data_IF_988002037448
#
_entry.id   IF_988002037448
#
_cell.length_a   1.000
_cell.length_b   1.000
_cell.length_c   1.000
_cell.angle_alpha   90.00
_cell.angle_beta   90.00
_cell.angle_gamma   90.00
#
_symmetry.space_group_name_H-M   'P 1'
#
loop_
_entity.id
_entity.type
_entity.pdbx_description
1 polymer ?
#
# COMPACT_ATOMS: atom_id res chain seq x y z
N UNK A 1 -48.24 37.12 30.13
CA UNK A 1 -47.67 36.63 28.75
C UNK A 1 -46.99 35.90 29.04
N UNK A 2 -46.78 34.52 28.92
CA UNK A 2 -45.09 33.84 29.06
C UNK A 2 -44.83 34.06 27.81
N UNK A 3 -43.83 34.20 27.32
CA UNK A 3 -43.02 33.39 25.95
C UNK A 3 -41.98 32.88 26.04
N UNK A 4 -42.59 31.47 25.31
CA UNK A 4 -42.04 30.39 25.54
C UNK A 4 -40.71 30.44 24.42
N UNK A 5 -39.49 30.19 24.86
CA UNK A 5 -38.24 31.05 23.39
C UNK A 5 -38.21 29.14 23.55
N UNK A 6 -38.23 28.75 22.25
CA UNK A 6 -37.52 27.42 21.83
C UNK A 6 -36.12 27.72 21.34
N UNK A 7 -35.29 26.67 22.20
CA UNK A 7 -34.14 26.75 21.83
C UNK A 7 -34.29 25.26 20.86
N UNK A 8 -34.06 25.85 19.66
CA UNK A 8 -33.57 24.20 18.64
C UNK A 8 -32.09 25.03 18.79
N UNK A 9 -31.56 23.99 19.07
CA UNK A 9 -30.69 23.36 19.35
C UNK A 9 -30.37 21.93 18.47
N UNK A 10 -30.05 22.51 17.09
CA UNK A 10 -29.76 21.71 15.83
C UNK A 10 -28.38 21.45 15.49
N UNK A 11 -28.42 20.24 16.13
CA UNK A 11 -27.24 19.18 16.26
C UNK A 11 -26.72 19.42 14.70
N UNK A 12 -25.70 20.30 14.30
CA UNK A 12 -24.77 20.19 13.10
C UNK A 12 -24.12 18.63 13.13
N UNK A 13 -24.95 18.23 12.73
CA UNK A 13 -24.69 16.58 12.33
C UNK A 13 -23.79 17.36 10.61
N UNK A 14 -22.63 17.42 10.75
CA UNK A 14 -21.26 17.97 9.88
C UNK A 14 -21.29 16.07 9.53
N UNK A 15 -22.03 15.59 8.72
CA UNK A 15 -21.89 14.73 7.57
C UNK A 15 -20.48 14.72 7.05
N UNK A 16 -19.37 14.94 8.00
CA UNK A 16 -18.40 14.40 6.87
C UNK A 16 -18.24 13.19 6.05
N UNK A 17 -18.92 13.54 5.12
CA UNK A 17 -19.27 13.09 3.50
C UNK A 17 -17.19 12.53 2.97
N UNK A 18 -17.05 11.73 3.74
CA UNK A 18 -15.35 11.20 4.09
C UNK A 18 -16.14 10.55 2.23
N UNK A 19 -15.95 10.79 1.56
CA UNK A 19 -15.54 10.05 0.58
C UNK A 19 -15.45 8.61 0.16
N UNK A 20 -15.85 7.82 0.41
CA UNK A 20 -15.93 6.30 0.84
C UNK A 20 -14.26 5.93 -0.22
N UNK A 21 -13.78 5.41 0.74
CA UNK A 21 -12.47 4.87 -0.08
C UNK A 21 -13.11 3.47 0.03
N UNK A 22 -12.84 3.22 -1.71
CA UNK A 22 -13.12 2.13 -2.21
C UNK A 22 -13.01 0.72 -1.51
N UNK A 23 -14.15 0.00 -1.16
CA UNK A 23 -13.56 -1.10 -0.25
C UNK A 23 -13.98 -2.29 -1.07
N UNK A 24 -14.53 -1.97 -2.11
CA UNK A 24 -15.01 -3.19 -3.25
C UNK A 24 -13.96 -4.86 -3.04
N UNK A 25 -14.27 -5.60 -3.79
CA UNK A 25 -13.26 -6.63 -3.85
C UNK A 25 -12.37 -6.42 -4.73
N UNK A 26 -11.25 -6.88 -4.33
CA UNK A 26 -9.63 -6.12 -5.12
C UNK A 26 -9.33 -7.28 -5.42
N UNK A 27 -8.92 -6.80 -6.62
CA UNK A 27 -7.92 -7.64 -7.95
C UNK A 27 -6.69 -7.37 -7.81
N UNK A 28 -5.54 -8.61 -7.37
CA UNK A 28 -4.19 -8.02 -7.43
C UNK A 28 -3.86 -7.84 -9.02
N UNK A 29 -4.29 -8.32 -9.61
CA UNK A 29 -3.43 -8.55 -10.97
C UNK A 29 -3.76 -7.11 -11.76
N UNK A 30 -4.93 -6.57 -11.08
CA UNK A 30 -5.28 -4.70 -11.40
C UNK A 30 -4.19 -4.18 -10.80
N UNK A 31 -4.10 -4.76 -9.25
CA UNK A 31 -3.25 -3.80 -8.40
C UNK A 31 -2.02 -3.75 -8.86
N UNK A 32 -1.05 -5.09 -9.30
CA UNK A 32 0.42 -5.04 -9.93
C UNK A 32 0.11 -4.31 -11.30
N UNK A 33 -1.03 -4.00 -11.90
CA UNK A 33 -0.69 -3.64 -13.33
C UNK A 33 -0.33 -1.85 -12.87
N UNK A 34 -1.51 -1.15 -12.23
CA UNK A 34 -1.79 -0.30 -11.60
C UNK A 34 -2.35 0.96 -12.93
N UNK A 35 -1.24 1.93 -13.09
CA UNK A 35 -1.39 3.09 -14.01
C UNK A 35 -0.88 2.38 -15.25
N UNK A 36 0.01 1.11 -15.34
CA UNK A 36 0.61 0.52 -16.64
C UNK A 36 1.97 1.04 -16.75
N UNK A 37 2.62 1.94 -15.81
CA UNK A 37 3.60 2.25 -16.36
C UNK A 37 4.30 3.41 -14.98
N UNK A 38 5.68 3.61 -14.42
CA UNK A 38 6.33 3.71 -13.59
C UNK A 38 6.67 2.75 -12.14
N UNK A 39 7.10 3.43 -10.85
CA UNK A 39 7.45 3.00 -9.88
C UNK A 39 6.22 3.28 -8.83
N UNK A 40 6.43 1.90 -8.32
CA UNK A 40 5.49 1.92 -6.46
C UNK A 40 6.78 1.72 -5.24
N UNK A 41 6.83 2.73 -4.50
CA UNK A 41 7.66 2.63 -3.27
C UNK A 41 6.63 2.37 -2.12
N UNK A 42 7.60 1.23 -1.60
CA UNK A 42 7.24 0.84 -0.48
C UNK A 42 8.07 1.86 1.12
N UNK A 43 6.89 2.74 1.43
CA UNK A 43 6.84 4.00 1.98
C UNK A 43 7.15 3.23 3.44
N UNK A 44 6.01 2.03 4.75
CA UNK A 44 5.93 2.04 5.48
C UNK A 44 5.95 -0.17 5.66
N UNK A 45 6.74 -0.29 6.43
CA UNK A 45 6.59 -1.73 6.81
C UNK A 45 6.51 -2.08 8.12
N UNK A 46 5.65 -3.02 8.47
CA UNK A 46 5.95 -3.72 10.03
C UNK A 46 7.04 -5.10 9.99
N UNK A 47 7.65 -5.09 8.98
CA UNK A 47 8.89 -5.58 8.70
C UNK A 47 9.52 -5.61 9.32
N UNK A 48 10.71 -6.27 9.91
CA UNK A 48 11.90 -5.68 10.72
C UNK A 48 12.81 -5.89 9.68
N UNK A 49 13.38 -6.69 8.78
CA UNK A 49 14.03 -6.70 8.04
C UNK A 49 14.15 -6.17 6.45
N UNK A 50 13.20 -5.43 6.78
CA UNK A 50 12.89 -5.23 5.39
C UNK A 50 13.92 -4.07 4.75
N UNK A 51 14.09 -3.88 3.34
CA UNK A 51 14.93 -3.04 2.21
C UNK A 51 14.87 -1.84 2.18
N UNK A 52 15.67 -1.33 2.62
CA UNK A 52 15.64 0.18 2.69
C UNK A 52 15.31 0.96 1.28
N UNK A 53 14.59 1.88 0.94
CA UNK A 53 14.03 2.03 -0.46
C UNK A 53 13.53 1.19 -1.53
N UNK A 54 12.77 -0.15 -1.00
CA UNK A 54 12.25 -0.77 -1.83
C UNK A 54 11.12 -0.26 -2.89
N UNK A 55 11.38 -0.40 -4.02
CA UNK A 55 10.57 0.17 -5.35
C UNK A 55 10.37 -1.19 -5.63
N UNK A 56 9.35 -0.82 -6.68
CA UNK A 56 8.81 -2.08 -7.44
C UNK A 56 7.90 -2.08 -8.65
N UNK A 57 8.36 -1.98 -10.14
CA UNK A 57 8.40 -1.53 -11.17
C UNK A 57 6.51 -1.63 -11.66
N UNK A 58 5.87 -1.06 -12.08
CA UNK A 58 4.30 -1.67 -12.54
C UNK A 58 4.45 -1.99 -13.75
N UNK A 59 2.99 -2.96 -14.25
CA UNK A 59 3.45 -3.88 -15.17
C UNK A 59 2.44 -2.80 -16.42
N UNK A 60 2.76 -3.27 -17.47
CA UNK A 60 2.07 -2.43 -18.84
C UNK A 60 1.06 -3.04 -18.68
N UNK A 61 -0.41 -2.62 -19.26
CA UNK A 61 -1.47 -2.58 -19.71
C UNK A 61 -1.48 -4.47 -20.96
N UNK A 62 -2.19 -5.21 -20.17
CA UNK A 62 -2.34 -6.06 -21.17
C UNK A 62 -1.47 -7.74 -20.93
N UNK A 63 -0.32 -6.98 -19.86
CA UNK A 63 -0.06 -8.41 -18.98
C UNK A 63 0.21 -9.60 -18.92
N UNK A 64 0.50 -11.14 -19.24
CA UNK A 64 -0.32 -11.83 -18.97
C UNK A 64 0.59 -12.25 -18.05
N UNK A 65 -0.04 -12.84 -16.88
CA UNK A 65 0.45 -13.58 -15.55
C UNK A 65 0.72 -15.04 -15.40
N UNK A 66 1.87 -15.96 -14.36
CA UNK A 66 2.42 -14.78 -13.87
C UNK A 66 3.91 -14.25 -15.06
N UNK A 67 3.76 -13.10 -14.68
CA UNK A 67 5.10 -12.22 -15.35
C UNK A 67 6.26 -12.00 -14.44
N UNK A 68 7.77 -11.57 -15.54
CA UNK A 68 8.37 -11.43 -14.47
C UNK A 68 8.33 -9.39 -13.88
N UNK A 69 8.64 -9.56 -12.71
CA UNK A 69 8.89 -8.58 -11.56
C UNK A 69 10.18 -7.65 -11.61
N UNK A 70 10.43 -6.34 -12.15
CA UNK A 70 11.54 -5.68 -11.66
C UNK A 70 11.57 -5.04 -10.56
N UNK A 71 12.22 -5.13 -9.59
CA UNK A 71 12.11 -4.71 -8.38
C UNK A 71 13.70 -4.22 -7.90
N UNK A 72 13.76 -3.11 -6.86
CA UNK A 72 15.22 -2.79 -6.47
C UNK A 72 14.79 -1.92 -4.98
N UNK A 73 16.03 -1.94 -4.47
CA UNK A 73 16.62 -1.82 -3.10
C UNK A 73 18.00 -0.71 -2.69
N UNK A 74 17.74 0.19 -1.91
CA UNK A 74 19.13 0.34 -1.35
C UNK A 74 19.79 -0.53 0.02
N UNK A 75 21.17 -0.62 -0.55
CA UNK A 75 21.72 -1.74 0.45
C UNK A 75 23.28 -1.33 0.28
N UNK A 76 24.77 -1.21 1.64
CA UNK A 76 25.44 -0.30 1.86
C UNK A 76 25.03 1.15 1.17
N UNK A 77 24.40 1.70 0.92
CA UNK A 77 24.16 2.99 0.03
C UNK A 77 23.87 3.11 -1.13
N UNK A 78 24.14 1.81 -1.89
CA UNK A 78 23.70 1.50 -3.35
C UNK A 78 22.73 0.88 -3.76
N UNK A 79 22.55 1.22 -5.14
CA UNK A 79 21.30 0.82 -5.41
C UNK A 79 21.54 -0.70 -6.15
N UNK A 80 20.47 -1.62 -5.50
CA UNK A 80 20.29 -3.52 -6.02
C UNK A 80 19.04 -3.14 -7.24
N UNK A 81 19.29 -3.97 -8.24
CA UNK A 81 18.30 -4.12 -9.04
C UNK A 81 17.99 -5.68 -9.57
N UNK A 82 17.24 -6.23 -9.03
CA UNK A 82 16.57 -7.81 -9.25
C UNK A 82 15.30 -7.89 -10.33
N UNK A 83 15.02 -9.16 -10.64
CA UNK A 83 13.63 -9.50 -11.42
C UNK A 83 13.49 -10.59 -10.55
N UNK A 84 11.98 -10.71 -10.16
CA UNK A 84 11.13 -11.82 -9.33
C UNK A 84 9.95 -12.31 -10.43
N UNK A 85 9.14 -13.25 -10.16
CA UNK A 85 8.01 -13.50 -10.46
C UNK A 85 6.85 -13.11 -10.09
N UNK A 86 5.82 -12.34 -10.53
CA UNK A 86 4.26 -11.92 -9.75
C UNK A 86 3.19 -12.83 -10.34
N UNK A 87 2.35 -12.99 -9.12
CA UNK A 87 1.40 -13.35 -10.20
C UNK A 87 -0.08 -13.12 -8.85
N UNK A 88 -0.86 -12.65 -9.30
CA UNK A 88 -2.57 -12.23 -8.55
C UNK A 88 -3.77 -13.46 -8.93
N UNK A 89 -3.95 -13.59 -7.21
CA UNK A 89 -4.88 -14.26 -7.16
C UNK A 89 -6.04 -13.64 -6.49
N UNK A 90 -7.36 -13.62 -6.79
CA UNK A 90 -8.22 -12.68 -5.78
C UNK A 90 -7.66 -11.04 -5.59
N UNK A 91 -7.66 -11.19 -3.87
CA UNK A 91 -6.85 -9.77 -3.41
C UNK A 91 -5.19 -10.21 -2.80
N UNK A 92 -4.61 -11.06 -3.47
CA UNK A 92 -3.43 -12.03 -3.11
C UNK A 92 -2.45 -11.65 -4.42
N UNK A 93 -1.31 -10.75 -3.80
CA UNK A 93 -0.20 -10.88 -5.01
C UNK A 93 0.82 -11.82 -4.40
N UNK A 94 1.28 -12.70 -4.97
CA UNK A 94 2.04 -13.71 -5.10
C UNK A 94 3.30 -13.59 -6.08
N UNK A 95 4.46 -13.15 -4.68
CA UNK A 95 5.63 -12.76 -5.30
C UNK A 95 6.84 -14.13 -5.06
N UNK A 96 7.76 -14.20 -6.14
CA UNK A 96 9.00 -15.18 -6.06
C UNK A 96 9.92 -14.75 -6.32
N UNK A 97 11.00 -14.94 -5.50
CA UNK A 97 12.02 -14.74 -6.09
C UNK A 97 13.40 -15.50 -5.21
N UNK A 98 14.64 -15.43 -5.40
CA UNK A 98 15.79 -16.32 -4.82
C UNK A 98 16.08 -15.71 -3.15
N UNK A 99 15.90 -14.31 -3.01
CA UNK A 99 15.86 -14.13 -1.70
C UNK A 99 15.50 -14.06 -0.26
N UNK A 100 14.14 -14.35 -0.74
CA UNK A 100 12.57 -13.95 -0.15
C UNK A 100 11.72 -15.40 -0.17
N UNK A 101 12.15 -15.94 -1.11
CA UNK A 101 11.37 -17.28 -1.76
C UNK A 101 9.77 -16.68 -2.26
N UNK A 102 9.05 -17.62 -2.09
CA UNK A 102 7.50 -17.48 -2.43
C UNK A 102 7.12 -16.61 -0.99
N UNK A 103 6.44 -15.45 -1.50
CA UNK A 103 5.87 -14.49 -0.17
C UNK A 103 4.44 -13.83 -0.95
N UNK A 104 3.41 -13.59 0.14
CA UNK A 104 1.90 -12.86 -0.63
C UNK A 104 1.52 -11.71 0.17
N UNK A 105 0.98 -10.63 -0.22
CA UNK A 105 0.28 -9.61 0.06
C UNK A 105 -0.87 -9.75 -0.44
N UNK A 106 -1.67 -9.55 0.78
CA UNK A 106 -2.89 -9.82 0.46
C UNK A 106 -3.60 -8.33 0.95
N UNK A 107 -3.94 -7.77 -0.49
CA UNK A 107 -4.37 -6.43 -0.32
C UNK A 107 -5.80 -6.20 0.87
N UNK A 108 -5.36 -5.32 1.72
CA UNK A 108 -6.69 -4.63 1.98
C UNK A 108 -7.26 -3.43 1.64
N UNK A 109 -6.17 -3.11 0.76
CA UNK A 109 -6.84 -1.57 -0.36
C UNK A 109 -5.95 -1.30 -1.29
N UNK A 110 -6.74 -1.04 -2.37
CA UNK A 110 -6.27 -0.43 -3.40
C UNK A 110 -6.79 0.16 -4.54
N UNK A 111 -6.49 1.83 -4.67
CA UNK A 111 -7.38 2.38 -5.57
C UNK A 111 -6.98 2.27 -6.81
N UNK A 112 -6.05 1.41 -7.36
CA UNK A 112 -5.33 0.66 -8.42
C UNK A 112 -4.69 1.69 -9.57
N UNK A 113 -4.12 3.09 -8.33
CA UNK A 113 -3.59 4.15 -8.86
C UNK A 113 -2.85 4.68 -8.25
N UNK A 114 -2.67 4.92 -7.03
CA UNK A 114 -1.80 6.04 -6.06
C UNK A 114 -1.19 4.98 -5.31
N UNK A 115 -1.89 4.71 -4.38
CA UNK A 115 -1.17 3.40 -3.47
C UNK A 115 -2.32 2.34 -3.05
N UNK A 116 -1.29 1.21 -2.52
CA UNK A 116 -2.03 0.00 -1.86
C UNK A 116 -1.64 0.30 -0.36
N UNK A 117 -2.38 -1.09 0.18
CA UNK A 117 -2.28 -1.24 1.47
C UNK A 117 -2.24 -2.73 1.61
N UNK A 118 -1.25 -3.16 2.17
CA UNK A 118 -0.93 -4.69 2.00
C UNK A 118 -0.58 -5.78 3.01
N UNK A 119 -1.24 -6.71 3.59
CA UNK A 119 -0.79 -7.38 4.24
C UNK A 119 0.09 -8.74 4.05
N UNK A 120 1.44 -8.49 3.89
CA UNK A 120 2.58 -8.95 3.63
C UNK A 120 2.88 -10.21 4.64
N UNK A 121 3.20 -11.56 4.24
CA UNK A 121 3.39 -12.61 4.88
C UNK A 121 4.39 -13.93 3.74
N UNK A 122 5.41 -14.49 4.28
CA UNK A 122 5.89 -15.58 3.67
C UNK A 122 6.40 -16.73 4.82
N UNK A 123 6.83 -17.73 4.39
CA UNK A 123 7.17 -18.81 5.46
C UNK A 123 8.40 -18.55 5.96
N UNK A 124 9.97 -17.68 5.27
CA UNK A 124 11.04 -17.14 6.22
C UNK A 124 10.87 -15.71 6.49
N UNK A 125 9.47 -14.74 6.33
CA UNK A 125 9.37 -13.61 6.57
C UNK A 125 8.55 -13.36 7.57
N UNK A 126 7.39 -14.78 8.21
CA UNK A 126 6.45 -14.60 9.00
C UNK A 126 5.40 -13.58 8.57
N UNK A 127 4.74 -12.86 9.71
CA UNK A 127 3.51 -12.04 9.36
C UNK A 127 2.08 -12.12 9.49
N UNK A 128 0.95 -11.38 9.27
CA UNK A 128 1.23 -10.27 8.37
C UNK A 128 1.71 -9.09 8.83
N UNK A 129 2.11 -8.84 8.03
CA UNK A 129 3.10 -7.38 7.94
C UNK A 129 2.03 -6.44 7.30
N UNK A 130 1.84 -4.86 7.88
CA UNK A 130 1.19 -4.04 6.99
C UNK A 130 2.21 -2.92 6.82
N UNK A 131 1.95 -2.93 4.90
CA UNK A 131 2.85 -2.48 4.35
C UNK A 131 1.85 -1.11 3.91
N UNK A 132 2.45 -0.13 3.37
CA UNK A 132 1.50 0.75 2.97
C UNK A 132 2.76 1.40 1.48
N UNK A 133 2.29 1.12 0.10
CA UNK A 133 3.04 1.03 -1.06
C UNK A 133 2.46 2.72 -1.78
N UNK A 134 2.96 3.55 -2.07
CA UNK A 134 3.18 4.62 -2.84
C UNK A 134 3.49 4.52 -4.62
N UNK A 135 2.24 5.01 -5.66
CA UNK A 135 3.18 4.76 -6.86
C UNK A 135 3.69 6.20 -7.10
N UNK A 136 4.58 6.37 -8.18
CA UNK A 136 5.66 7.44 -8.02
C UNK A 136 5.49 8.87 -8.88
N UNK A 137 4.02 8.67 -8.95
CA UNK A 137 3.22 9.98 -9.56
C UNK A 137 2.23 10.44 -9.04
N UNK A 138 2.02 9.89 -7.24
CA UNK A 138 0.87 9.98 -6.50
C UNK A 138 1.57 11.10 -6.13
N UNK A 139 0.54 12.27 -5.38
CA UNK A 139 0.20 13.57 -4.91
C UNK A 139 -0.10 12.90 -3.15
N UNK A 140 0.61 13.09 -2.43
CA UNK A 140 0.51 12.71 -0.98
C UNK A 140 -0.36 13.45 -0.06
N UNK A 141 -0.93 14.50 -0.73
CA UNK A 141 -2.27 15.10 -0.26
C UNK A 141 -3.12 14.94 -1.07
N UNK A 142 -3.28 14.09 -2.31
CA UNK A 142 -4.70 13.78 -2.48
C UNK A 142 -5.38 13.32 -1.38
N UNK A 143 -6.89 13.30 -2.13
CA UNK A 143 -8.05 12.44 -1.30
C UNK A 143 -7.82 10.65 -1.19
N UNK A 144 -7.24 10.32 -2.74
CA UNK A 144 -6.92 9.09 -2.80
C UNK A 144 -5.79 8.32 -1.79
N UNK A 145 -4.68 9.27 -1.90
CA UNK A 145 -3.75 8.53 -0.96
C UNK A 145 -4.19 8.85 0.71
N UNK A 146 -4.83 9.91 1.16
CA UNK A 146 -5.40 9.91 2.27
C UNK A 146 -6.41 8.62 2.70
N UNK A 147 -6.60 8.07 2.10
CA UNK A 147 -7.60 6.74 2.02
C UNK A 147 -6.26 5.80 2.50
N UNK A 148 -5.46 5.53 1.69
CA UNK A 148 -4.21 4.65 2.07
C UNK A 148 -3.84 4.65 2.98
N UNK A 149 -3.46 6.31 3.56
CA UNK A 149 -2.96 6.47 4.78
C UNK A 149 -3.84 6.17 6.18
N UNK A 150 -5.03 5.98 5.83
CA UNK A 150 -6.23 5.97 6.79
C UNK A 150 -6.29 4.45 6.93
N UNK A 151 -6.35 3.88 5.77
CA UNK A 151 -6.76 2.60 5.81
C UNK A 151 -5.21 1.55 6.73
N UNK A 152 -4.45 2.02 6.39
CA UNK A 152 -2.96 1.50 6.81
C UNK A 152 -2.93 2.02 8.33
N UNK A 153 -3.48 2.79 9.05
CA UNK A 153 -3.38 2.93 10.15
C UNK A 153 -4.47 2.12 10.79
N UNK A 154 -5.49 1.89 10.52
CA UNK A 154 -7.14 1.46 10.32
C UNK A 154 -6.17 -0.61 10.94
N UNK A 155 -5.17 -0.45 10.00
CA UNK A 155 -4.82 -2.53 9.93
C UNK A 155 -3.78 -2.62 11.07
N UNK A 156 -2.92 -0.87 11.23
CA UNK A 156 -1.72 -0.85 12.36
C UNK A 156 -2.51 -0.87 13.37
N UNK A 157 -3.59 -0.36 14.20
CA UNK A 157 -4.25 -0.84 15.05
C UNK A 157 -5.34 -1.88 15.37
N UNK A 158 -5.87 -2.19 14.09
CA UNK A 158 -6.18 -3.48 14.51
C UNK A 158 -5.56 -4.83 15.06
N UNK A 159 -4.03 -4.28 14.61
CA UNK A 159 -3.03 -5.37 14.35
C UNK A 159 -2.62 -5.46 15.65
N UNK A 160 -2.65 -4.50 16.65
CA UNK A 160 -1.63 -3.60 17.24
C UNK A 160 0.17 -3.76 16.79
N UNK A 161 0.15 -3.47 15.54
CA UNK A 161 1.61 -3.00 15.26
C UNK A 161 1.99 -1.72 15.66
N UNK A 162 1.63 -0.68 15.33
CA UNK A 162 1.95 0.66 15.69
C UNK A 162 3.40 0.99 16.08
N UNK A 163 3.98 0.37 17.03
CA UNK A 163 4.95 0.22 17.82
C UNK A 163 6.50 -0.76 16.56
N UNK A 164 6.02 -1.40 15.94
CA UNK A 164 6.84 -1.99 14.91
C UNK A 164 7.23 -1.10 13.37
N UNK A 165 6.26 0.09 13.21
CA UNK A 165 6.44 0.50 11.57
C UNK A 165 8.37 1.19 11.40
N UNK A 166 8.51 0.92 10.58
CA UNK A 166 9.81 1.46 9.46
C UNK A 166 8.93 2.32 8.78
N UNK A 167 9.72 3.24 8.71
CA UNK A 167 10.17 4.34 7.50
C UNK A 167 11.33 3.77 6.12
N UNK A 168 10.55 3.32 5.72
CA UNK A 168 11.40 2.46 4.44
C UNK A 168 11.64 3.59 3.23
N UNK A 169 11.05 4.37 2.91
CA UNK A 169 11.19 5.42 1.79
C UNK A 169 11.84 6.56 2.16
N UNK A 170 12.18 6.97 3.53
CA UNK A 170 12.87 7.96 4.73
C UNK A 170 14.59 8.22 3.28
N UNK A 171 14.62 9.78 3.08
CA UNK A 171 15.77 9.84 2.51
C UNK A 171 16.32 9.07 1.51
N UNK A 172 14.94 8.35 0.39
CA UNK A 172 15.42 7.76 -0.99
C UNK A 172 15.28 8.46 -2.00
N UNK A 173 16.25 8.73 -2.56
CA UNK A 173 16.17 9.36 -4.18
C UNK A 173 16.77 7.90 -4.93
N UNK A 174 15.00 7.55 -5.60
CA UNK A 174 14.75 6.60 -6.46
C UNK A 174 15.40 6.68 -7.96
N UNK A 175 15.71 5.73 -8.92
CA UNK A 175 16.44 5.87 -9.92
C UNK A 175 15.52 6.00 -10.75
N UNK A 176 15.85 6.74 -11.67
CA UNK A 176 14.58 7.07 -12.86
C UNK A 176 14.06 5.96 -14.05
#
# INVERSE_FOLDING_TARGET
MLSLVVFLTGCFFVVTVRAACNTGPIDAKKSIIGPGSGKYYLLKSTYNDEKSCLYVEARLQGTSFPAPYPFGYKEGGKWVSKTGTVDGQGANIIDKDDQFGETNTTLVYSDYKVCDVGLFRGEKVGGPHVELWKHSDADEKSAEFKCCKDLYEEELKGRKKQSQVREISEGCDYPK
#
